data_IF_301496468117
#
_entry.id   IF_301496468117
#
_cell.length_a   1.000
_cell.length_b   1.000
_cell.length_c   1.000
_cell.angle_alpha   90.00
_cell.angle_beta   90.00
_cell.angle_gamma   90.00
#
_symmetry.space_group_name_H-M   'P 1'
#
loop_
_entity.id
_entity.type
_entity.pdbx_description
1 polymer ?
#
# COMPACT_ATOMS: atom_id res chain seq x y z
N UNK A 1 -22.26 4.50 20.92
CA UNK A 1 -21.56 3.53 20.97
C UNK A 1 -20.61 3.30 22.25
N UNK A 2 -20.29 2.19 22.81
CA UNK A 2 -18.70 2.03 23.70
C UNK A 2 -17.76 2.08 23.08
N UNK A 3 -16.68 2.34 22.97
CA UNK A 3 -15.42 2.71 22.16
C UNK A 3 -14.70 1.05 22.04
N UNK A 4 -14.06 0.71 21.22
CA UNK A 4 -13.71 -0.22 20.84
C UNK A 4 -12.54 -0.53 21.75
N UNK A 5 -12.11 -2.01 22.73
CA UNK A 5 -11.14 -1.94 23.40
C UNK A 5 -9.96 -1.87 23.07
N UNK A 6 -8.75 -1.12 23.77
CA UNK A 6 -7.57 -1.37 23.05
C UNK A 6 -6.96 -2.65 22.49
N UNK A 7 -6.72 -3.65 23.23
CA UNK A 7 -6.84 -4.58 22.08
C UNK A 7 -7.20 -4.88 20.94
N UNK A 8 -8.45 -5.07 20.48
CA UNK A 8 -9.21 -5.06 19.53
C UNK A 8 -8.60 -3.95 18.58
N UNK A 9 -8.34 -2.47 19.07
CA UNK A 9 -7.67 -1.79 18.46
C UNK A 9 -6.16 -1.71 17.73
N UNK A 10 -5.34 -3.20 18.77
CA UNK A 10 -4.13 -3.46 18.78
C UNK A 10 -3.93 -4.42 17.48
N UNK A 11 -5.55 -5.61 17.22
CA UNK A 11 -5.57 -6.24 16.18
C UNK A 11 -5.61 -5.29 14.90
N UNK A 12 -6.41 -4.70 14.53
CA UNK A 12 -6.81 -3.99 13.79
C UNK A 12 -6.09 -3.51 12.77
N UNK A 13 -4.92 -3.23 13.89
CA UNK A 13 -3.76 -2.57 13.06
C UNK A 13 -2.61 -3.03 13.01
N UNK A 14 -2.76 -4.55 13.44
CA UNK A 14 -1.72 -5.31 12.60
C UNK A 14 -2.16 -6.03 11.66
N UNK A 15 -3.15 -6.65 11.52
CA UNK A 15 -4.33 -7.15 10.65
C UNK A 15 -4.19 -6.17 9.39
N UNK A 16 -3.93 -4.83 9.50
CA UNK A 16 -4.05 -4.25 8.19
C UNK A 16 -2.93 -3.71 8.26
N UNK A 17 -1.81 -3.94 8.78
CA UNK A 17 -0.38 -3.73 8.58
C UNK A 17 0.18 -4.79 7.76
N UNK A 18 -0.74 -6.06 8.16
CA UNK A 18 -0.21 -7.58 7.67
C UNK A 18 -0.70 -7.53 5.91
N UNK A 19 -2.27 -6.71 5.85
CA UNK A 19 -2.59 -6.52 4.35
C UNK A 19 -1.56 -5.75 3.66
N UNK A 20 -1.16 -4.34 4.31
CA UNK A 20 -0.23 -3.57 3.72
C UNK A 20 0.72 -4.05 3.13
N UNK A 21 1.98 -4.48 4.35
CA UNK A 21 2.83 -5.37 3.83
C UNK A 21 2.95 -6.51 2.92
N UNK A 22 1.82 -7.49 2.90
CA UNK A 22 1.78 -8.57 1.85
C UNK A 22 1.80 -7.65 0.19
N UNK A 23 0.48 -6.71 0.54
CA UNK A 23 0.41 -5.81 -1.15
C UNK A 23 1.32 -5.05 -1.25
N UNK A 24 2.27 -4.64 -0.64
CA UNK A 24 3.87 -3.75 -0.75
C UNK A 24 4.86 -4.61 -1.25
N UNK A 25 5.03 -5.60 -0.55
CA UNK A 25 6.32 -6.66 -0.33
C UNK A 25 6.07 -7.36 -1.59
N UNK A 26 4.74 -8.20 -1.97
CA UNK A 26 4.08 -8.90 -3.20
C UNK A 26 3.94 -8.23 -4.29
N UNK A 27 3.74 -7.06 -4.65
CA UNK A 27 3.85 -6.35 -5.90
C UNK A 27 4.38 -6.97 -7.27
N UNK A 28 5.41 -7.42 -6.57
CA UNK A 28 6.26 -8.41 -7.55
C UNK A 28 5.76 -9.63 -8.08
N UNK A 29 4.82 -9.87 -7.34
CA UNK A 29 4.08 -11.60 -7.94
C UNK A 29 2.48 -11.16 -8.40
N UNK A 30 2.06 -10.35 -8.33
CA UNK A 30 0.59 -9.54 -8.91
C UNK A 30 0.88 -8.58 -9.84
N UNK A 31 -0.12 -9.41 -11.19
CA UNK A 31 -0.29 -8.63 -12.36
C UNK A 31 -1.46 -7.76 -12.18
N UNK A 32 -1.68 -6.60 -12.03
CA UNK A 32 -2.86 -5.65 -12.00
C UNK A 32 -2.94 -5.26 -13.44
N UNK A 33 -3.56 -6.11 -14.18
CA UNK A 33 -3.74 -5.42 -15.48
C UNK A 33 -2.29 -4.91 -16.44
N UNK A 34 -2.24 -4.27 -17.78
CA UNK A 34 -1.42 -3.41 -18.26
C UNK A 34 -0.74 -2.66 -17.03
N UNK A 35 -1.00 -1.99 -16.41
CA UNK A 35 -0.63 -1.26 -15.39
C UNK A 35 0.69 -1.92 -14.68
N UNK A 36 1.34 -3.16 -14.57
CA UNK A 36 2.37 -3.63 -13.74
C UNK A 36 2.93 -4.38 -14.65
N UNK A 37 4.43 -4.38 -14.88
CA UNK A 37 5.03 -5.64 -15.28
C UNK A 37 5.98 -5.67 -14.64
N UNK A 38 5.84 -7.09 -14.34
CA UNK A 38 6.60 -7.82 -13.16
C UNK A 38 8.21 -8.05 -13.14
N UNK A 39 8.26 -8.30 -14.71
CA UNK A 39 9.64 -8.43 -15.22
C UNK A 39 10.76 -7.15 -14.55
N UNK A 40 10.57 -5.64 -14.82
CA UNK A 40 10.67 -4.76 -14.37
C UNK A 40 11.01 -4.64 -12.80
N UNK A 41 10.49 -5.18 -12.03
CA UNK A 41 10.03 -5.57 -10.49
C UNK A 41 11.09 -6.28 -10.02
N UNK A 42 11.88 -6.84 -10.63
CA UNK A 42 13.04 -8.09 -10.25
C UNK A 42 14.56 -7.67 -10.35
N UNK A 43 14.53 -5.95 -10.36
CA UNK A 43 15.74 -6.01 -9.93
C UNK A 43 15.98 -4.98 -8.61
N UNK A 44 17.05 -4.86 -8.39
CA UNK A 44 17.72 -4.27 -7.13
C UNK A 44 17.90 -3.01 -7.67
N UNK A 45 16.84 -1.86 -7.46
CA UNK A 45 16.89 -0.12 -7.69
C UNK A 45 16.24 0.38 -6.06
N UNK A 46 17.40 1.68 -6.40
CA UNK A 46 17.09 2.58 -5.47
C UNK A 46 16.70 4.06 -6.31
N UNK A 47 15.41 4.64 -6.09
CA UNK A 47 15.78 6.48 -6.48
C UNK A 47 15.80 7.07 -5.06
N UNK A 48 16.64 8.02 -4.95
CA UNK A 48 16.85 9.03 -3.81
C UNK A 48 16.11 10.47 -4.55
N UNK A 49 16.23 10.28 -5.77
CA UNK A 49 16.01 11.90 -6.55
C UNK A 49 14.33 11.90 -6.48
N UNK A 50 13.95 12.79 -5.66
CA UNK A 50 12.34 13.10 -5.07
C UNK A 50 11.85 13.37 -6.46
N UNK A 51 10.55 13.08 -6.81
CA UNK A 51 9.83 13.08 -8.12
C UNK A 51 10.20 12.45 -9.20
N UNK A 52 11.11 11.72 -9.55
CA UNK A 52 12.03 11.44 -10.47
C UNK A 52 10.71 10.52 -11.39
N UNK A 53 9.85 10.02 -10.97
CA UNK A 53 9.04 9.52 -12.04
C UNK A 53 8.38 10.05 -13.16
N UNK A 54 8.06 11.27 -12.56
CA UNK A 54 7.37 12.62 -12.89
C UNK A 54 7.89 13.12 -14.53
N UNK A 55 9.57 12.88 -14.45
CA UNK A 55 10.23 13.37 -15.32
C UNK A 55 10.97 12.26 -16.28
N UNK A 56 11.09 11.16 -15.22
CA UNK A 56 11.10 9.75 -16.28
C UNK A 56 9.97 8.44 -17.08
N UNK A 57 8.60 9.17 -16.72
CA UNK A 57 7.49 8.42 -16.93
C UNK A 57 7.04 9.40 -18.99
N UNK A 58 6.73 8.20 -19.44
CA UNK A 58 6.30 8.91 -20.92
C UNK A 58 4.43 9.16 -20.25
N UNK A 59 4.14 9.42 -19.07
CA UNK A 59 3.05 9.41 -18.68
C UNK A 59 2.45 9.92 -17.55
N UNK A 60 1.68 10.95 -17.23
CA UNK A 60 1.86 11.98 -15.93
C UNK A 60 0.51 11.16 -15.36
N UNK A 61 0.61 10.27 -15.73
CA UNK A 61 -0.80 9.27 -14.84
C UNK A 61 -0.37 7.65 -14.06
N UNK A 62 0.99 7.66 -14.23
CA UNK A 62 1.53 6.65 -13.74
C UNK A 62 2.14 6.96 -12.31
N UNK A 63 2.62 8.03 -12.37
CA UNK A 63 3.93 8.75 -11.58
C UNK A 63 2.57 8.66 -10.08
N UNK A 64 1.34 9.90 -10.70
CA UNK A 64 -0.05 9.98 -9.70
C UNK A 64 -0.28 8.76 -9.07
N UNK A 65 -1.04 7.50 -9.87
CA UNK A 65 -1.21 6.36 -9.42
C UNK A 65 -0.64 5.82 -8.48
N UNK A 66 0.70 5.48 -8.86
CA UNK A 66 2.08 5.00 -7.69
C UNK A 66 1.67 6.09 -6.29
N UNK A 67 1.89 6.71 -6.18
CA UNK A 67 2.29 8.29 -5.35
C UNK A 67 0.91 8.19 -4.82
N UNK A 68 -0.27 8.37 -4.75
CA UNK A 68 -1.70 8.46 -4.77
C UNK A 68 -1.58 7.36 -3.83
N UNK A 69 -1.33 6.01 -4.54
CA UNK A 69 -1.85 4.22 -3.97
C UNK A 69 -1.10 4.04 -2.60
N UNK A 70 0.22 5.09 -2.62
CA UNK A 70 1.19 4.68 -1.36
C UNK A 70 0.49 5.89 0.25
N UNK A 71 -0.17 6.77 -0.42
CA UNK A 71 -0.49 8.00 0.32
C UNK A 71 -1.90 6.86 0.63
N UNK A 72 -2.80 6.46 0.15
CA UNK A 72 -4.14 6.05 0.13
C UNK A 72 -3.98 5.01 1.26
N UNK A 73 -2.93 3.96 0.81
CA UNK A 73 -2.51 2.24 1.87
C UNK A 73 -2.01 3.37 3.45
N UNK A 74 -1.54 4.17 3.43
CA UNK A 74 -1.10 4.85 4.63
C UNK A 74 -2.37 5.65 5.70
N UNK A 75 -3.22 6.01 4.62
CA UNK A 75 -4.27 6.87 5.46
C UNK A 75 -5.36 5.76 6.99
N UNK A 76 -5.46 4.23 6.50
CA UNK A 76 -5.83 3.56 7.27
C UNK A 76 -5.09 3.52 8.30
N UNK A 77 -3.54 3.30 7.94
CA UNK A 77 -2.62 2.55 9.07
C UNK A 77 -3.12 4.01 10.33
N UNK A 78 -2.74 5.68 9.37
CA UNK A 78 -2.92 6.65 10.28
C UNK A 78 -4.29 6.88 11.52
N UNK A 79 -5.23 6.04 10.55
CA UNK A 79 -6.50 6.47 11.45
C UNK A 79 -6.55 5.03 12.34
N UNK A 80 -6.30 3.84 12.57
CA UNK A 80 -5.78 3.45 13.61
C UNK A 80 -5.19 3.57 14.56
N UNK A 81 -3.76 4.01 14.32
CA UNK A 81 -2.73 4.46 15.08
C UNK A 81 -3.26 5.27 15.97
N UNK A 82 -3.65 6.30 15.44
CA UNK A 82 -4.64 7.58 16.36
C UNK A 82 -5.28 7.20 17.51
N UNK A 83 -6.92 6.24 16.41
CA UNK A 83 -7.32 5.63 17.63
C UNK A 83 -6.73 4.95 18.91
N UNK A 84 -6.25 4.04 18.70
CA UNK A 84 -5.20 3.13 19.89
C UNK A 84 -4.17 4.33 20.72
N UNK A 85 -3.53 5.40 20.11
CA UNK A 85 -3.12 6.49 21.20
C UNK A 85 -4.52 7.12 21.52
N UNK A 86 -5.24 7.07 21.51
CA UNK A 86 -6.24 8.14 21.95
C UNK A 86 -6.87 6.80 22.44
N UNK A 87 -7.25 5.76 22.34
CA UNK A 87 -7.85 4.72 23.30
C UNK A 87 -7.26 4.69 25.27
N UNK A 88 -6.17 4.30 24.52
CA UNK A 88 -4.73 4.04 25.45
C UNK A 88 -4.52 4.88 26.41
N UNK A 89 -4.93 6.28 26.38
CA UNK A 89 -4.98 7.20 26.98
C UNK A 89 -3.16 7.85 27.09
N UNK A 90 -2.21 7.42 25.59
CA UNK A 90 -1.61 7.90 25.54
C UNK A 90 -1.29 9.41 24.36
N UNK A 91 -2.32 9.95 24.56
CA UNK A 91 -2.82 11.00 23.85
C UNK A 91 -2.40 11.92 23.80
N UNK A 92 -1.80 12.80 23.64
CA UNK A 92 -1.03 14.53 23.46
C UNK A 92 -1.58 15.57 22.67
N UNK A 93 -1.06 16.46 22.20
CA UNK A 93 -1.49 17.49 21.60
C UNK A 93 -0.62 17.43 20.19
N UNK A 94 0.44 16.44 20.12
CA UNK A 94 1.38 16.55 19.13
C UNK A 94 0.65 14.75 18.43
N UNK A 95 0.14 14.36 18.67
CA UNK A 95 -0.40 12.78 18.57
C UNK A 95 -0.67 12.58 16.79
N UNK A 96 -0.76 13.86 16.30
CA UNK A 96 -0.99 13.51 14.85
C UNK A 96 0.81 13.31 14.25
N UNK A 97 1.07 14.51 14.71
CA UNK A 97 3.53 14.20 14.41
C UNK A 97 3.59 12.99 15.10
N UNK A 98 3.56 12.36 16.16
CA UNK A 98 3.65 10.87 16.27
C UNK A 98 3.29 10.22 15.68
N UNK A 99 1.52 9.78 15.23
CA UNK A 99 1.68 9.23 13.95
C UNK A 99 2.16 9.15 12.68
N UNK A 100 2.73 10.53 11.97
CA UNK A 100 3.68 10.78 11.21
C UNK A 100 4.62 10.26 11.38
N UNK A 101 5.23 10.23 12.45
CA UNK A 101 6.73 9.39 13.15
C UNK A 101 6.90 7.89 12.75
N UNK A 102 5.57 8.14 13.23
CA UNK A 102 5.82 6.20 13.35
C UNK A 102 5.26 5.55 12.26
N UNK A 103 4.63 6.23 11.27
CA UNK A 103 4.21 5.91 10.14
C UNK A 103 5.57 6.15 9.00
N UNK A 104 6.42 6.67 9.14
CA UNK A 104 7.74 6.91 8.55
C UNK A 104 8.48 6.11 8.61
N UNK A 105 8.82 5.84 10.31
CA UNK A 105 9.54 4.49 10.42
C UNK A 105 8.87 3.23 9.71
N UNK A 106 7.77 3.29 10.13
CA UNK A 106 7.19 1.96 9.30
C UNK A 106 7.20 1.47 7.96
N UNK A 107 6.88 2.73 6.99
CA UNK A 107 7.40 2.97 5.80
C UNK A 107 9.03 2.53 5.12
N UNK A 108 10.02 3.51 5.93
CA UNK A 108 11.17 3.24 6.01
C UNK A 108 11.43 1.59 6.36
N UNK A 109 10.90 0.90 7.16
CA UNK A 109 11.36 -0.52 7.44
C UNK A 109 10.49 -1.43 6.11
N UNK A 110 9.56 -0.87 5.71
CA UNK A 110 8.98 -1.69 4.26
C UNK A 110 10.39 -1.17 2.99
N UNK A 111 10.71 -0.17 2.76
CA UNK A 111 11.63 0.40 1.85
C UNK A 111 12.50 -0.13 1.86
N UNK A 112 13.52 -0.72 3.33
CA UNK A 112 14.27 -1.19 3.60
C UNK A 112 14.43 -2.68 3.56
N UNK A 113 13.63 -3.60 3.45
CA UNK A 113 13.16 -4.77 3.48
C UNK A 113 12.88 -5.10 2.15
N UNK A 114 12.06 -3.74 1.01
CA UNK A 114 12.16 -4.27 -0.30
C UNK A 114 13.64 -4.06 -0.84
N UNK A 115 15.05 -3.54 -0.69
CA UNK A 115 15.79 -3.22 -0.90
C UNK A 115 16.75 -4.76 -0.89
N UNK A 116 16.76 -5.27 0.97
CA UNK A 116 17.72 -5.98 1.17
C UNK A 116 16.91 -7.76 0.67
N UNK A 117 15.34 -7.90 0.43
CA UNK A 117 15.26 -9.11 -0.23
C UNK A 117 15.00 -9.30 -1.48
N UNK A 118 15.35 -7.83 -2.54
CA UNK A 118 15.08 -8.14 -3.76
C UNK A 118 13.55 -7.97 -4.26
N UNK A 119 12.75 -7.07 -3.27
CA UNK A 119 11.25 -7.66 -4.51
C UNK A 119 10.81 -6.43 -3.92
N UNK A 120 11.83 -5.63 -5.25
CA UNK A 120 10.90 -4.28 -5.96
C UNK A 120 12.27 -3.50 -6.01
N UNK A 121 11.37 -1.97 -6.18
CA UNK A 121 12.12 -1.24 -6.46
C UNK A 121 11.84 0.17 -5.27
N UNK A 122 13.16 0.52 -4.14
CA UNK A 122 12.97 1.54 -3.13
C UNK A 122 13.14 2.68 -3.53
N UNK A 123 11.81 3.88 -3.35
CA UNK A 123 11.39 5.00 -3.61
C UNK A 123 11.49 5.76 -2.04
N UNK A 124 12.09 6.82 -2.45
CA UNK A 124 12.18 7.98 -1.59
C UNK A 124 10.74 8.83 -1.73
N UNK A 125 10.02 9.16 -2.47
CA UNK A 125 8.82 9.43 -2.23
C UNK A 125 7.73 8.18 -2.27
N UNK A 126 7.92 6.94 -1.97
CA UNK A 126 7.09 6.47 -1.08
C UNK A 126 7.22 6.62 0.30
N UNK A 127 8.44 7.04 1.12
CA UNK A 127 8.39 7.23 2.48
C UNK A 127 7.34 8.10 2.24
N UNK A 128 7.80 9.33 1.71
CA UNK A 128 7.25 10.71 1.84
C UNK A 128 5.85 10.75 1.28
N UNK A 129 5.26 9.87 0.39
CA UNK A 129 3.75 9.88 0.49
C UNK A 129 2.92 9.01 1.31
N UNK A 130 3.91 7.81 1.89
CA UNK A 130 3.44 7.42 3.04
C UNK A 130 3.51 8.06 4.13
N UNK A 131 4.40 8.72 4.86
CA UNK A 131 4.49 9.47 5.54
C UNK A 131 3.34 10.23 5.90
N UNK A 132 2.82 10.98 4.28
CA UNK A 132 1.72 11.96 4.46
C UNK A 132 0.21 11.78 5.06
N UNK A 133 -0.19 10.02 4.20
CA UNK A 133 -0.92 9.41 4.30
C UNK A 133 -1.41 9.16 5.50
N UNK A 134 0.00 8.94 6.42
CA UNK A 134 -0.41 8.49 8.12
C UNK A 134 -0.73 9.87 8.90
N UNK A 135 -0.41 11.23 8.40
CA UNK A 135 -0.58 11.81 9.26
C UNK A 135 -2.18 12.76 8.39
N UNK A 136 -2.83 12.36 7.56
CA UNK A 136 -3.78 12.28 6.82
C UNK A 136 -5.09 11.58 7.94
N UNK A 137 -4.75 9.98 7.65
CA UNK A 137 -5.51 9.47 8.66
C UNK A 137 -5.49 9.99 9.91
N UNK A 138 -4.52 10.05 10.54
CA UNK A 138 -4.73 10.66 11.82
C UNK A 138 -5.20 11.85 12.27
N UNK A 139 -5.54 12.84 10.87
CA UNK A 139 -5.91 13.99 11.06
C UNK A 139 -7.73 13.70 10.51
N UNK A 140 -8.16 12.67 10.07
CA UNK A 140 -9.54 11.99 9.59
C UNK A 140 -10.01 11.57 11.40
N UNK A 141 -8.72 10.56 11.87
CA UNK A 141 -9.65 10.04 12.87
C UNK A 141 -10.12 11.21 13.94
N UNK A 142 -8.72 12.46 13.90
CA UNK A 142 -8.81 13.85 14.89
C UNK A 142 -10.36 14.61 14.65
N UNK A 143 -10.75 14.52 13.43
CA UNK A 143 -11.79 15.48 12.99
C UNK A 143 -13.00 14.65 12.97
N UNK A 144 -13.25 13.66 13.09
CA UNK A 144 -14.58 12.50 12.73
C UNK A 144 -14.62 12.13 14.55
N UNK A 145 -13.67 12.14 15.31
CA UNK A 145 -14.11 11.74 16.48
C UNK A 145 -14.26 10.45 17.20
N UNK A 146 -14.69 10.40 18.35
CA UNK A 146 -14.60 8.93 19.15
C UNK A 146 -15.78 8.01 18.85
N UNK A 147 -16.89 8.98 17.67
CA UNK A 147 -17.85 8.12 17.62
C UNK A 147 -17.72 7.32 16.70
N UNK A 148 -16.77 7.26 15.19
CA UNK A 148 -16.54 6.88 14.17
C UNK A 148 -15.46 5.83 14.33
N UNK A 149 -14.70 5.58 15.88
CA UNK A 149 -13.98 5.04 16.16
C UNK A 149 -13.99 3.03 16.08
N UNK A 150 -15.10 2.50 16.34
CA UNK A 150 -16.04 1.52 16.01
C UNK A 150 -16.04 0.96 14.56
N UNK A 151 -16.43 2.34 13.47
CA UNK A 151 -16.39 2.15 12.16
C UNK A 151 -15.05 1.62 11.60
N UNK A 152 -14.07 2.23 12.38
CA UNK A 152 -12.84 2.30 11.41
C UNK A 152 -12.16 0.87 11.64
N UNK A 153 -11.76 0.79 13.12
CA UNK A 153 -11.48 -0.31 13.71
C UNK A 153 -12.08 -2.10 12.81
N UNK A 154 -13.21 -1.74 12.47
CA UNK A 154 -14.40 -2.85 11.88
C UNK A 154 -14.13 -3.07 10.29
N UNK A 155 -14.07 -1.84 9.74
CA UNK A 155 -13.94 -1.95 8.28
C UNK A 155 -12.00 -2.16 7.82
N UNK A 156 -11.26 -2.36 8.96
CA UNK A 156 -9.73 -2.50 8.81
C UNK A 156 -10.06 -4.37 8.62
N UNK A 157 -10.92 -4.96 9.86
CA UNK A 157 -10.71 -5.76 10.67
C UNK A 157 -11.59 -6.47 9.24
N UNK A 158 -12.61 -5.93 8.37
CA UNK A 158 -13.61 -6.91 7.43
C UNK A 158 -12.23 -6.45 6.18
N UNK A 159 -11.58 -5.56 5.91
CA UNK A 159 -11.08 -5.53 4.59
C UNK A 159 -10.02 -6.75 5.00
N UNK A 160 -9.30 -6.63 6.24
CA UNK A 160 -7.91 -8.16 6.27
C UNK A 160 -9.01 -9.41 6.07
N UNK A 161 -10.16 -9.84 6.79
CA UNK A 161 -10.60 -10.79 6.51
C UNK A 161 -11.01 -10.85 5.02
N UNK A 162 -11.34 -9.85 4.29
CA UNK A 162 -11.90 -10.41 2.42
C UNK A 162 -10.43 -10.41 1.91
N UNK A 163 -9.33 -9.58 2.01
CA UNK A 163 -8.19 -9.84 1.73
C UNK A 163 -7.51 -11.70 2.17
N UNK A 164 -7.81 -11.63 3.26
CA UNK A 164 -7.47 -13.27 3.68
C UNK A 164 -8.29 -14.44 2.84
N UNK A 165 -9.39 -14.28 3.02
CA UNK A 165 -9.96 -15.24 1.95
C UNK A 165 -9.53 -14.79 0.22
N UNK A 166 -9.67 -14.11 0.00
CA UNK A 166 -8.56 -13.74 -1.12
C UNK A 166 -7.67 -14.34 -1.99
N UNK A 167 -6.82 -14.48 -0.44
CA UNK A 167 -5.36 -14.91 -0.74
C UNK A 167 -6.03 -16.61 -0.60
N UNK A 168 -6.33 -17.05 0.34
CA UNK A 168 -7.02 -18.50 0.45
C UNK A 168 -7.58 -19.09 -0.54
N UNK A 169 -8.44 -18.36 -1.05
CA UNK A 169 -9.05 -18.48 -2.37
C UNK A 169 -9.07 -18.63 -3.75
N UNK A 170 -7.92 -18.13 -3.69
CA UNK A 170 -7.36 -17.46 -4.83
C UNK A 170 -7.65 -18.48 -5.96
N UNK A 171 -6.74 -19.36 -6.13
CA UNK A 171 -6.65 -20.91 -6.59
C UNK A 171 -7.69 -21.37 -7.01
N UNK A 172 -8.67 -21.10 -6.39
CA UNK A 172 -10.07 -21.30 -6.92
C UNK A 172 -10.92 -20.32 -7.11
N UNK A 173 -10.78 -19.22 -7.32
CA UNK A 173 -11.45 -17.90 -7.58
C UNK A 173 -11.15 -17.49 -9.07
N UNK A 174 -11.56 -18.55 -10.23
CA UNK A 174 -10.96 -18.01 -11.36
C UNK A 174 -11.50 -19.61 -12.62
N UNK A 175 -11.89 -18.83 -13.34
CA UNK A 175 -11.97 -19.46 -14.49
C UNK A 175 -10.18 -19.61 -15.76
N UNK A 176 -9.14 -20.58 -15.53
CA UNK A 176 -7.70 -20.73 -15.67
C UNK A 176 -7.78 -20.24 -17.20
N UNK A 177 -8.94 -20.57 -17.93
CA UNK A 177 -9.21 -20.47 -19.67
C UNK A 177 -9.65 -18.28 -19.60
N UNK A 178 -10.00 -17.73 -18.68
CA UNK A 178 -9.91 -17.03 -18.49
C UNK A 178 -8.94 -15.81 -18.37
N UNK A 179 -8.01 -15.78 -17.75
CA UNK A 179 -6.80 -15.60 -17.48
C UNK A 179 -6.41 -14.97 -18.76
N UNK A 180 -6.40 -13.84 -19.17
CA UNK A 180 -5.83 -12.58 -20.35
C UNK A 180 -4.55 -13.21 -19.96
N UNK A 181 -3.44 -13.97 -21.04
CA UNK A 181 -2.06 -14.20 -20.60
C UNK A 181 -1.70 -13.00 -21.50
N UNK A 182 -1.16 -12.01 -20.60
CA UNK A 182 -0.99 -11.11 -21.48
C UNK A 182 0.31 -10.93 -21.92
N UNK A 183 1.49 -12.04 -21.55
CA UNK A 183 2.61 -12.30 -22.16
C UNK A 183 2.47 -12.53 -23.93
N UNK A 184 1.62 -13.58 -24.61
CA UNK A 184 0.98 -13.39 -25.13
C UNK A 184 0.80 -12.27 -26.63
N UNK A 185 -0.21 -11.43 -25.78
CA UNK A 185 0.01 -9.95 -26.29
C UNK A 185 1.02 -9.07 -26.29
N UNK A 186 1.85 -9.59 -25.24
CA UNK A 186 2.87 -8.51 -25.94
C UNK A 186 4.00 -9.33 -26.65
N UNK A 187 4.06 -10.62 -27.12
CA UNK A 187 4.53 -11.05 -27.94
C UNK A 187 4.21 -10.83 -29.53
N UNK A 188 2.62 -10.58 -29.33
CA UNK A 188 2.10 -10.52 -30.76
C UNK A 188 2.44 -9.01 -31.41
N UNK A 189 2.63 -7.75 -30.68
CA UNK A 189 2.90 -6.41 -30.23
C UNK A 189 4.14 -6.44 -30.77
N UNK A 190 5.69 -7.10 -30.99
CA UNK A 190 6.96 -7.40 -30.94
C UNK A 190 7.03 -7.71 -32.16
N UNK A 191 6.14 -8.75 -33.21
CA UNK A 191 6.53 -8.82 -34.01
C UNK A 191 7.61 -8.02 -35.17
N UNK A 192 8.75 -8.12 -35.41
CA UNK A 192 9.22 -7.18 -36.49
C UNK A 192 8.74 -7.36 -37.76
N UNK A 193 8.19 -6.34 -38.21
CA UNK A 193 8.13 -6.18 -39.60
C UNK A 193 9.31 -6.63 -40.14
N UNK A 194 9.08 -8.03 -40.79
CA UNK A 194 9.94 -8.20 -41.86
C UNK A 194 9.80 -7.13 -42.95
N UNK A 195 10.68 -5.97 -43.31
CA UNK A 195 10.55 -5.57 -44.44
C UNK A 195 11.36 -6.49 -45.51
N UNK A 196 10.87 -6.40 -46.16
CA UNK A 196 11.15 -7.94 -47.22
C UNK A 196 10.47 -7.25 -48.88
N UNK A 197 11.76 -6.47 -48.83
CA UNK A 197 12.17 -5.87 -50.24
C UNK A 197 12.15 -4.45 -50.54
#
# INVERSE_FOLDING_TARGET
MRTPSTSMIALALIAYSAVMVSLTMLKSFFVIGLLWVPEAHRNRSISLVPFNDFIESSSWFSPLFGYGGNFAFFVPFGVLFYVLLKTSGSWHKNSVIHTMRVGALFSLAIEISQYVFMLGYSDIDDLIFNTLGAGAGALIAKIFGERFFKVWVWLALILAVVFAVLVALGPRLGDPDKVVDLGQAQRLSVTPMNVFV
#
